data_IF_070856027026
#
_entry.id   IF_070856027026
#
_cell.length_a   1.000
_cell.length_b   1.000
_cell.length_c   1.000
_cell.angle_alpha   90.00
_cell.angle_beta   90.00
_cell.angle_gamma   90.00
#
_symmetry.space_group_name_H-M   'P 1'
#
loop_
_entity.id
_entity.type
_entity.pdbx_description
1 polymer ?
#
# COMPACT_ATOMS: atom_id res chain seq x y z
N UNK A 1 -59.39 2.57 -80.94
CA UNK A 1 -58.33 1.90 -81.93
C UNK A 1 -56.95 2.29 -80.71
N UNK A 2 -56.74 1.48 -79.90
CA UNK A 2 -55.95 0.36 -80.37
C UNK A 2 -54.23 0.32 -80.21
N UNK A 3 -53.24 -0.13 -79.71
CA UNK A 3 -53.47 -1.11 -79.07
C UNK A 3 -52.54 -1.02 -77.72
N UNK A 4 -52.43 -1.93 -76.67
CA UNK A 4 -51.87 -2.31 -76.18
C UNK A 4 -50.26 -3.04 -76.44
N UNK A 5 -49.51 -2.74 -75.41
CA UNK A 5 -48.04 -3.20 -75.43
C UNK A 5 -48.20 -4.37 -74.29
N UNK A 6 -48.24 -5.25 -73.78
CA UNK A 6 -47.76 -6.30 -72.33
C UNK A 6 -46.22 -5.70 -72.65
N UNK A 7 -45.66 -5.65 -71.45
CA UNK A 7 -44.36 -6.45 -71.39
C UNK A 7 -43.94 -7.00 -69.61
N UNK A 8 -43.79 -7.94 -69.55
CA UNK A 8 -42.77 -8.69 -68.65
C UNK A 8 -42.91 -8.49 -67.19
N UNK A 9 -43.97 -9.46 -66.87
CA UNK A 9 -43.71 -10.14 -65.04
C UNK A 9 -42.48 -10.21 -64.58
N UNK A 10 -41.74 -10.01 -64.05
CA UNK A 10 -40.46 -10.51 -63.49
C UNK A 10 -40.57 -10.22 -61.93
N UNK A 11 -39.67 -11.12 -61.48
CA UNK A 11 -40.08 -11.71 -60.12
C UNK A 11 -39.64 -10.76 -59.08
N UNK A 12 -40.28 -10.75 -57.79
CA UNK A 12 -40.19 -10.20 -56.45
C UNK A 12 -39.31 -11.13 -55.61
N UNK A 13 -38.24 -10.39 -55.24
CA UNK A 13 -37.92 -11.41 -53.68
C UNK A 13 -38.12 -10.65 -52.37
N UNK A 14 -38.61 -11.59 -51.98
CA UNK A 14 -39.39 -11.22 -50.18
C UNK A 14 -37.92 -11.11 -49.43
N UNK A 15 -37.92 -10.05 -48.29
CA UNK A 15 -37.04 -10.13 -47.50
C UNK A 15 -36.46 -9.28 -46.54
N UNK A 16 -37.01 -9.00 -45.69
CA UNK A 16 -36.35 -7.93 -44.68
C UNK A 16 -36.23 -6.65 -44.21
N UNK A 17 -37.79 -5.83 -43.71
CA UNK A 17 -37.70 -5.30 -42.98
C UNK A 17 -35.40 -5.13 -42.08
N UNK A 18 -35.37 -3.47 -42.32
CA UNK A 18 -34.57 -2.85 -41.85
C UNK A 18 -34.87 -2.17 -40.48
N UNK A 19 -34.41 -3.27 -39.88
CA UNK A 19 -34.50 -3.16 -38.06
C UNK A 19 -33.25 -2.39 -38.09
N UNK A 20 -32.83 -1.46 -37.96
CA UNK A 20 -31.49 -0.41 -37.34
C UNK A 20 -31.49 -0.80 -35.82
N UNK A 21 -30.60 -2.22 -36.06
CA UNK A 21 -29.82 -2.41 -34.34
C UNK A 21 -29.06 -1.21 -34.24
N UNK A 22 -29.24 -0.34 -32.87
CA UNK A 22 -28.40 0.31 -32.23
C UNK A 22 -27.22 -0.45 -31.84
N UNK A 23 -25.87 0.02 -32.43
CA UNK A 23 -24.68 -0.41 -32.50
C UNK A 23 -24.01 -0.14 -30.98
N UNK A 24 -24.06 -1.38 -30.04
CA UNK A 24 -23.98 -1.28 -28.63
C UNK A 24 -22.57 -0.43 -28.25
N UNK A 25 -22.58 0.46 -27.78
CA UNK A 25 -21.42 0.99 -27.07
C UNK A 25 -20.20 -0.39 -26.54
N UNK A 26 -18.88 0.31 -27.40
CA UNK A 26 -18.13 -0.74 -26.51
C UNK A 26 -17.60 -0.33 -25.50
N UNK A 27 -17.51 -1.05 -24.28
CA UNK A 27 -16.88 -0.87 -23.04
C UNK A 27 -15.46 -0.91 -22.80
N UNK A 28 -14.69 -0.83 -23.89
CA UNK A 28 -13.43 -0.76 -23.69
C UNK A 28 -12.56 0.63 -23.78
N UNK A 29 -13.50 1.79 -23.76
CA UNK A 29 -13.04 2.64 -23.59
C UNK A 29 -13.58 3.26 -22.24
N UNK A 30 -12.23 3.87 -21.81
CA UNK A 30 -12.18 4.74 -20.08
C UNK A 30 -12.97 5.47 -20.24
N UNK A 31 -13.81 6.24 -19.58
CA UNK A 31 -15.25 7.05 -19.84
C UNK A 31 -14.09 8.36 -19.40
N UNK A 32 -14.36 9.32 -20.51
CA UNK A 32 -13.68 10.27 -19.68
C UNK A 32 -14.12 10.96 -18.23
N UNK A 33 -13.03 11.55 -17.45
CA UNK A 33 -13.59 12.13 -16.29
C UNK A 33 -14.53 13.36 -16.45
N UNK A 34 -15.41 13.04 -16.03
CA UNK A 34 -16.53 14.30 -16.01
C UNK A 34 -15.58 15.27 -14.91
N UNK A 35 -15.91 16.93 -15.61
CA UNK A 35 -15.35 17.53 -14.86
C UNK A 35 -16.04 18.57 -13.85
N UNK A 36 -15.29 17.68 -12.58
CA UNK A 36 -15.62 17.91 -11.39
C UNK A 36 -15.97 19.54 -10.94
N UNK A 37 -16.83 20.35 -11.07
CA UNK A 37 -16.93 21.39 -10.60
C UNK A 37 -17.21 21.47 -8.76
N UNK A 38 -16.10 20.72 -8.32
CA UNK A 38 -15.75 20.65 -6.76
C UNK A 38 -14.34 21.64 -6.89
N UNK A 39 -14.31 22.76 -5.77
CA UNK A 39 -13.16 23.69 -5.89
C UNK A 39 -11.87 22.48 -5.27
N UNK A 40 -10.78 23.18 -6.57
CA UNK A 40 -9.75 21.65 -5.98
C UNK A 40 -9.33 22.36 -5.02
N UNK A 41 -9.28 21.37 -4.01
CA UNK A 41 -8.80 21.71 -2.34
C UNK A 41 -7.40 21.33 -2.62
N UNK A 42 -6.18 22.42 -2.66
CA UNK A 42 -5.16 21.89 -2.55
C UNK A 42 -4.71 21.36 -1.67
N UNK A 43 -3.97 20.01 -1.63
CA UNK A 43 -3.74 18.81 -0.85
C UNK A 43 -2.36 19.44 -0.23
N UNK A 44 -1.80 19.66 -1.28
CA UNK A 44 -0.17 19.86 -0.93
C UNK A 44 0.49 21.64 -0.11
N UNK A 45 -0.76 22.30 -0.10
CA UNK A 45 -0.66 23.31 0.79
C UNK A 45 -1.10 22.87 2.07
N UNK A 46 -2.61 22.26 2.45
CA UNK A 46 -2.44 21.57 4.13
C UNK A 46 -1.94 20.45 4.09
N UNK A 47 -0.85 20.22 3.34
CA UNK A 47 -0.04 18.87 4.06
C UNK A 47 0.69 19.64 4.61
N UNK A 48 1.89 20.57 4.53
CA UNK A 48 2.89 21.65 4.54
C UNK A 48 2.25 22.32 5.89
N UNK A 49 1.25 22.73 5.74
CA UNK A 49 0.28 23.41 7.16
C UNK A 49 -0.09 22.22 8.41
N UNK A 50 0.15 21.10 8.16
CA UNK A 50 -0.81 19.99 9.28
C UNK A 50 0.67 19.27 9.62
N UNK A 51 1.98 19.31 8.80
CA UNK A 51 3.48 18.69 9.35
C UNK A 51 4.09 19.86 10.23
N UNK A 52 3.63 21.20 9.42
CA UNK A 52 4.38 22.28 10.85
C UNK A 52 3.22 22.47 11.77
N UNK A 53 1.92 22.24 11.90
CA UNK A 53 1.10 22.31 13.24
C UNK A 53 1.64 21.38 13.98
N UNK A 54 1.59 20.42 13.14
CA UNK A 54 2.08 19.02 14.17
C UNK A 54 3.49 18.57 14.86
N UNK A 55 4.39 19.68 14.54
CA UNK A 55 5.35 19.87 14.62
C UNK A 55 5.88 20.74 15.65
N UNK A 56 4.67 21.94 16.04
CA UNK A 56 4.11 23.17 16.82
C UNK A 56 3.54 22.15 17.71
N UNK A 57 2.39 21.55 17.88
CA UNK A 57 1.88 20.83 19.22
C UNK A 57 2.64 20.17 20.00
N UNK A 58 3.78 19.14 19.22
CA UNK A 58 4.20 17.95 19.63
C UNK A 58 5.48 18.59 20.38
N UNK A 59 6.23 19.89 20.56
CA UNK A 59 7.38 20.11 21.26
C UNK A 59 7.21 20.86 22.17
N UNK A 60 5.64 20.85 22.82
CA UNK A 60 5.52 21.44 24.48
C UNK A 60 5.60 23.12 24.29
N UNK A 61 6.97 23.41 23.45
CA UNK A 61 6.73 24.80 23.13
C UNK A 61 5.71 26.42 23.24
N UNK A 62 4.55 25.38 22.77
CA UNK A 62 2.97 26.04 22.42
C UNK A 62 2.86 26.44 23.53
N UNK A 63 2.69 25.81 24.67
CA UNK A 63 2.47 25.89 26.15
C UNK A 63 3.37 26.54 26.57
N UNK A 64 4.48 26.83 26.51
CA UNK A 64 5.64 27.57 26.97
C UNK A 64 4.82 29.46 26.76
N UNK A 65 5.05 29.03 25.24
CA UNK A 65 4.78 30.77 24.44
C UNK A 65 3.17 30.85 25.12
N UNK A 66 2.26 30.32 25.12
CA UNK A 66 0.48 30.60 25.37
C UNK A 66 0.97 30.95 27.10
N UNK A 67 1.59 30.28 28.27
CA UNK A 67 1.53 30.55 29.47
C UNK A 67 2.42 32.16 29.49
N UNK A 68 3.73 32.43 28.19
CA UNK A 68 4.08 33.79 28.64
C UNK A 68 3.08 35.21 27.89
N UNK A 69 2.03 34.82 26.81
CA UNK A 69 1.46 35.60 26.42
C UNK A 69 0.29 36.44 27.71
N UNK A 70 -0.29 34.50 28.40
CA UNK A 70 -0.59 35.38 29.43
C UNK A 70 -0.39 35.88 30.44
N UNK A 71 1.14 35.54 31.14
CA UNK A 71 1.48 36.63 32.08
C UNK A 71 2.06 37.48 31.50
N UNK A 72 2.19 38.16 30.16
CA UNK A 72 2.43 39.69 29.91
C UNK A 72 1.08 40.49 29.86
N UNK A 73 -0.06 39.42 29.64
CA UNK A 73 -1.35 40.17 29.39
C UNK A 73 -2.09 40.86 31.37
N UNK A 74 -1.13 39.81 31.55
CA UNK A 74 -1.65 40.06 33.43
C UNK A 74 -0.95 40.61 33.83
N UNK A 75 0.09 41.20 33.30
CA UNK A 75 1.47 41.85 33.56
C UNK A 75 1.24 43.24 33.37
N UNK A 76 0.99 43.34 31.93
CA UNK A 76 0.55 44.82 31.48
C UNK A 76 -0.67 45.33 31.84
N UNK A 77 -2.01 44.52 32.45
CA UNK A 77 -3.25 44.89 33.25
C UNK A 77 -2.86 45.27 34.75
N UNK A 78 -2.27 44.24 35.33
CA UNK A 78 -2.00 44.68 36.73
C UNK A 78 -0.85 46.30 36.64
N UNK A 79 0.41 46.29 36.05
CA UNK A 79 1.16 46.80 36.49
C UNK A 79 0.88 48.40 35.83
N UNK A 80 -0.07 48.62 34.93
CA UNK A 80 -0.24 49.91 33.96
C UNK A 80 -1.51 50.70 34.81
N UNK A 81 -1.04 51.94 35.36
CA UNK A 81 -2.25 53.12 35.70
C UNK A 81 -3.44 52.47 34.75
N UNK A 82 -4.85 53.44 36.17
CA UNK A 82 -5.67 53.24 35.60
C UNK A 82 -6.53 53.51 34.72
N UNK A 83 -5.84 54.84 34.20
CA UNK A 83 -6.12 55.55 32.76
C UNK A 83 -5.81 55.16 31.61
N UNK A 84 -4.86 53.78 31.74
CA UNK A 84 -4.78 52.54 30.52
C UNK A 84 -4.83 51.56 30.67
N UNK A 85 -5.39 50.67 32.02
CA UNK A 85 -5.94 49.11 31.79
C UNK A 85 -6.86 49.13 31.25
N UNK A 86 -6.51 48.17 30.28
CA UNK A 86 -7.76 47.78 29.00
C UNK A 86 -8.80 46.76 29.42
N UNK A 87 -7.83 46.20 30.43
CA UNK A 87 -8.18 45.04 31.33
C UNK A 87 -8.79 44.93 32.73
N UNK A 88 -9.51 45.53 33.42
CA UNK A 88 -9.98 45.01 34.82
C UNK A 88 -10.38 43.98 35.51
N UNK A 89 -9.63 43.91 36.85
CA UNK A 89 -10.37 42.71 36.79
C UNK A 89 -12.28 42.43 37.28
N UNK A 90 -12.32 40.81 36.29
CA UNK A 90 -12.28 39.99 36.39
C UNK A 90 -11.71 39.50 34.87
N UNK A 91 -10.98 40.64 34.28
CA UNK A 91 -10.26 40.25 32.93
C UNK A 91 -11.25 39.55 32.01
N UNK A 92 -11.83 40.19 31.35
CA UNK A 92 -13.37 40.12 30.95
C UNK A 92 -12.73 39.38 29.03
N UNK A 93 -11.69 40.37 28.86
CA UNK A 93 -11.14 40.42 27.46
C UNK A 93 -10.24 39.29 27.25
N UNK A 94 -9.13 39.15 28.28
CA UNK A 94 -8.86 37.65 28.20
C UNK A 94 -10.08 36.95 28.29
N UNK A 95 -10.81 36.51 28.87
CA UNK A 95 -11.83 35.55 29.14
C UNK A 95 -11.89 35.20 27.48
N UNK A 96 -12.80 35.95 27.17
CA UNK A 96 -13.37 36.08 25.75
C UNK A 96 -12.47 35.92 24.59
N UNK A 97 -11.39 35.98 24.65
CA UNK A 97 -10.57 35.44 23.56
C UNK A 97 -10.19 33.78 23.85
N UNK A 98 -10.08 33.60 25.13
CA UNK A 98 -9.55 32.29 25.51
C UNK A 98 -11.33 31.16 25.23
N UNK A 99 -12.12 31.73 25.60
CA UNK A 99 -13.19 30.94 24.94
C UNK A 99 -13.71 31.18 23.63
N UNK A 100 -13.06 32.03 22.62
CA UNK A 100 -13.35 32.25 21.31
C UNK A 100 -12.06 31.17 20.80
N UNK A 101 -11.22 31.35 21.39
CA UNK A 101 -10.06 30.30 21.07
C UNK A 101 -10.20 28.93 21.03
N UNK A 102 -10.55 28.54 22.06
CA UNK A 102 -11.32 26.95 22.40
C UNK A 102 -12.59 27.10 21.74
N UNK A 103 -13.14 27.69 21.31
CA UNK A 103 -14.27 27.45 19.93
C UNK A 103 -13.80 27.55 18.91
N UNK A 104 -12.85 28.19 18.30
CA UNK A 104 -12.02 27.80 16.89
C UNK A 104 -11.54 26.75 16.61
N UNK A 105 -10.76 26.53 18.09
CA UNK A 105 -9.56 25.23 18.05
C UNK A 105 -10.37 23.68 17.88
N UNK A 106 -11.62 23.68 18.22
CA UNK A 106 -12.46 22.70 17.58
C UNK A 106 -12.51 21.66 16.46
N UNK A 107 -12.81 22.91 15.48
CA UNK A 107 -13.21 22.88 13.99
C UNK A 107 -12.12 22.57 13.32
N UNK A 108 -10.66 23.36 13.76
CA UNK A 108 -9.30 23.19 12.95
C UNK A 108 -8.92 22.09 13.62
N UNK A 109 -9.33 21.19 14.62
CA UNK A 109 -8.87 19.87 15.20
C UNK A 109 -9.36 18.83 14.17
N UNK A 110 -10.72 19.05 14.27
CA UNK A 110 -11.90 18.45 13.14
C UNK A 110 -10.90 18.12 11.60
N UNK A 111 -10.83 19.23 11.11
CA UNK A 111 -10.05 19.51 9.80
C UNK A 111 -8.91 18.71 9.55
N UNK A 112 -7.71 18.83 11.15
CA UNK A 112 -6.74 18.14 10.80
C UNK A 112 -6.79 16.61 10.96
N UNK A 113 -7.87 16.24 11.92
CA UNK A 113 -8.52 14.76 12.06
C UNK A 113 -8.94 14.03 11.26
N UNK A 114 -9.63 14.48 10.36
CA UNK A 114 -10.24 14.04 8.87
C UNK A 114 -9.12 13.25 8.19
N UNK A 115 -8.14 14.26 8.25
CA UNK A 115 -7.13 13.62 6.71
C UNK A 115 -5.86 12.76 7.51
N UNK A 116 -5.72 12.71 8.79
CA UNK A 116 -5.42 11.89 9.49
C UNK A 116 -5.95 10.26 9.54
N UNK A 117 -7.07 10.21 9.55
CA UNK A 117 -7.85 9.07 9.05
C UNK A 117 -8.20 8.45 8.10
N UNK A 118 -8.02 9.81 6.85
CA UNK A 118 -8.00 9.31 5.80
C UNK A 118 -6.20 8.64 5.30
N UNK A 119 -5.41 8.90 6.06
CA UNK A 119 -4.11 8.58 6.13
C UNK A 119 -4.15 6.82 6.53
N UNK A 120 -4.65 6.83 7.82
CA UNK A 120 -4.87 5.70 8.32
C UNK A 120 -5.05 4.48 7.47
N UNK A 121 -6.39 5.04 6.80
CA UNK A 121 -6.88 3.97 5.80
C UNK A 121 -6.31 3.69 5.24
N UNK A 122 -5.20 4.24 4.18
CA UNK A 122 -4.81 4.00 3.27
C UNK A 122 -3.64 3.22 3.59
N UNK A 123 -2.64 3.55 4.85
CA UNK A 123 -1.77 2.60 5.43
C UNK A 123 -2.48 1.35 6.21
N UNK A 124 -4.14 1.21 6.21
CA UNK A 124 -4.22 0.15 6.78
C UNK A 124 -4.49 -1.02 5.44
N UNK A 125 -5.49 -0.19 4.30
CA UNK A 125 -5.55 -1.58 3.05
C UNK A 125 -4.30 -1.51 2.75
N UNK A 126 -2.69 -0.62 3.06
CA UNK A 126 -2.00 -1.32 1.99
C UNK A 126 -1.05 -2.15 3.17
N UNK A 127 -1.72 -2.37 4.92
CA UNK A 127 -0.82 -3.53 5.05
C UNK A 127 -0.89 -4.83 5.39
N UNK A 128 -3.04 -4.86 4.60
CA UNK A 128 -4.00 -6.01 4.50
C UNK A 128 -3.07 -6.30 3.50
N UNK A 129 -2.72 -5.70 2.25
CA UNK A 129 -2.32 -6.36 0.90
C UNK A 129 -0.93 -6.69 0.90
N UNK A 130 0.00 -6.27 1.77
CA UNK A 130 1.09 -6.30 2.30
C UNK A 130 1.16 -8.25 3.27
N UNK A 131 0.57 -8.16 3.92
CA UNK A 131 0.32 -9.23 5.18
C UNK A 131 -0.25 -10.13 3.92
N UNK A 132 -1.49 -9.90 2.92
CA UNK A 132 -1.96 -11.34 2.13
C UNK A 132 -0.90 -11.83 0.98
N UNK A 133 0.44 -10.99 0.80
CA UNK A 133 1.34 -11.25 -0.11
C UNK A 133 2.22 -12.31 0.95
N UNK A 134 2.74 -11.61 2.02
CA UNK A 134 3.59 -12.67 3.11
C UNK A 134 2.72 -13.53 3.47
N UNK A 135 1.71 -13.89 3.49
CA UNK A 135 1.19 -15.09 3.55
C UNK A 135 1.23 -16.04 2.81
N UNK A 136 0.78 -15.29 0.98
CA UNK A 136 0.95 -16.63 0.25
C UNK A 136 2.65 -16.40 -0.06
N UNK A 137 3.67 -15.89 -0.14
CA UNK A 137 4.78 -15.97 0.08
C UNK A 137 5.45 -17.03 1.03
N UNK A 138 4.97 -17.08 2.37
CA UNK A 138 5.28 -17.96 3.44
C UNK A 138 4.64 -19.60 2.80
N UNK A 139 3.49 -19.59 2.14
CA UNK A 139 3.07 -20.78 1.30
C UNK A 139 4.10 -21.25 0.54
N UNK A 140 4.42 -20.45 -0.31
CA UNK A 140 4.99 -20.83 -1.52
C UNK A 140 6.31 -21.44 -1.10
N UNK A 141 7.18 -20.67 -0.26
CA UNK A 141 8.23 -21.11 -0.03
C UNK A 141 8.47 -22.75 1.59
N UNK A 142 7.03 -22.34 2.00
CA UNK A 142 6.89 -24.48 2.81
C UNK A 142 6.57 -25.03 1.64
N UNK A 143 6.11 -24.85 0.65
CA UNK A 143 5.89 -26.00 -0.84
C UNK A 143 6.99 -26.36 -1.24
N UNK A 144 8.33 -24.61 -1.73
CA UNK A 144 9.42 -25.17 -2.05
C UNK A 144 10.23 -25.96 -1.21
N UNK A 145 10.10 -25.62 0.22
CA UNK A 145 11.30 -26.44 0.95
C UNK A 145 10.41 -27.67 1.13
N UNK A 146 9.30 -28.13 0.84
CA UNK A 146 8.54 -29.41 0.80
C UNK A 146 8.98 -30.59 -0.02
N UNK A 147 9.12 -29.85 -0.80
CA UNK A 147 9.41 -30.17 -2.52
C UNK A 147 11.11 -30.60 -2.24
N UNK A 148 11.66 -29.34 -1.84
CA UNK A 148 12.85 -29.60 -1.75
C UNK A 148 13.30 -31.17 -0.79
N UNK A 149 12.51 -31.18 0.35
CA UNK A 149 12.91 -32.22 0.99
C UNK A 149 12.42 -33.44 0.55
N UNK A 150 11.66 -33.66 -0.63
CA UNK A 150 11.09 -35.12 -1.07
C UNK A 150 12.42 -34.86 -2.05
N UNK A 151 12.46 -34.29 -2.56
CA UNK A 151 13.87 -34.66 -3.74
C UNK A 151 14.94 -35.03 -3.02
N UNK A 152 15.49 -34.10 -2.04
CA UNK A 152 16.77 -34.64 -1.39
C UNK A 152 16.55 -35.76 -0.44
N UNK A 153 15.80 -36.11 0.13
CA UNK A 153 14.85 -37.43 0.54
C UNK A 153 15.11 -38.88 -0.23
N UNK A 154 14.62 -38.35 -1.46
CA UNK A 154 14.89 -39.59 -2.70
C UNK A 154 16.36 -39.60 -3.48
N UNK A 155 17.28 -38.67 -3.05
CA UNK A 155 18.12 -38.37 -3.73
C UNK A 155 19.64 -39.15 -2.55
N UNK A 156 19.57 -38.55 -0.91
CA UNK A 156 20.57 -38.42 -0.29
C UNK A 156 20.65 -39.94 0.70
N UNK A 157 19.42 -40.39 1.11
CA UNK A 157 19.76 -41.02 2.48
C UNK A 157 20.31 -42.74 3.01
N UNK A 158 19.70 -43.39 1.59
CA UNK A 158 20.31 -44.63 2.15
C UNK A 158 20.69 -45.45 0.71
N UNK A 159 20.36 -45.77 -0.32
CA UNK A 159 20.87 -46.63 -1.29
C UNK A 159 21.77 -46.24 -1.75
N UNK A 160 22.01 -44.74 -2.33
CA UNK A 160 23.37 -43.84 -2.74
C UNK A 160 24.26 -43.72 -1.73
N UNK A 161 24.36 -43.51 -1.01
CA UNK A 161 25.53 -43.58 0.46
C UNK A 161 25.50 -44.79 0.67
N UNK A 162 24.75 -45.82 0.69
CA UNK A 162 25.20 -47.26 0.61
C UNK A 162 25.75 -47.78 -0.68
N UNK A 163 25.74 -47.30 -1.81
CA UNK A 163 26.29 -47.71 -2.81
C UNK A 163 28.11 -47.55 -2.87
N UNK A 164 27.62 -46.04 -2.64
CA UNK A 164 29.12 -45.40 -2.44
C UNK A 164 30.07 -45.33 -1.47
N UNK A 165 29.63 -45.78 -0.36
CA UNK A 165 30.41 -46.55 0.97
C UNK A 165 30.94 -47.62 0.05
N UNK A 166 30.17 -48.99 -0.45
CA UNK A 166 30.38 -49.99 -0.86
C UNK A 166 31.35 -49.65 -1.97
N UNK A 167 30.87 -48.83 -2.60
CA UNK A 167 32.48 -48.80 -3.75
C UNK A 167 33.48 -48.46 -3.18
N UNK A 168 33.52 -47.07 -2.39
CA UNK A 168 35.13 -47.02 -2.16
C UNK A 168 35.60 -47.66 -0.57
N UNK A 169 34.78 -48.93 -0.25
CA UNK A 169 35.27 -49.80 0.58
C UNK A 169 36.00 -51.18 -0.78
N UNK A 170 35.17 -51.05 -1.69
CA UNK A 170 35.98 -52.09 -2.61
C UNK A 170 36.91 -51.90 -3.58
N UNK A 171 37.10 -50.25 -3.25
CA UNK A 171 38.24 -49.93 -4.34
C UNK A 171 39.44 -49.83 -3.23
N UNK A 172 39.72 -49.74 -1.92
CA UNK A 172 40.21 -49.76 -1.29
C UNK A 172 40.82 -51.08 -0.64
N UNK A 173 39.80 -52.14 -0.73
CA UNK A 173 40.26 -53.75 -1.25
C UNK A 173 40.90 -54.53 -2.20
N UNK A 174 40.51 -54.05 -3.40
CA UNK A 174 41.40 -54.25 -4.55
C UNK A 174 43.33 -53.29 -4.30
N UNK A 175 42.88 -52.55 -3.65
CA UNK A 175 44.25 -51.53 -3.86
C UNK A 175 45.05 -52.18 -2.48
N UNK A 176 44.36 -53.18 -2.05
CA UNK A 176 45.22 -53.98 -0.37
C UNK A 176 45.65 -55.04 -1.14
N UNK A 177 44.38 -55.47 -2.00
CA UNK A 177 44.88 -57.40 -2.06
C UNK A 177 46.33 -56.87 -3.83
N UNK A 178 45.80 -55.83 -4.32
CA UNK A 178 47.06 -55.74 -5.62
C UNK A 178 48.31 -55.45 -4.68
N UNK A 179 48.62 -54.68 -3.87
CA UNK A 179 49.96 -54.32 -2.85
C UNK A 179 50.18 -55.62 -2.63
N UNK A 180 49.56 -56.37 -1.82
CA UNK A 180 49.89 -58.00 -1.27
C UNK A 180 50.05 -58.87 -2.22
N UNK A 181 50.07 -58.62 -3.51
CA UNK A 181 50.10 -59.70 -4.87
C UNK A 181 51.45 -59.38 -5.40
N UNK A 182 51.31 -57.85 -5.30
CA UNK A 182 53.22 -57.79 -5.75
C UNK A 182 54.30 -57.94 -4.71
N UNK A 183 54.19 -57.59 -3.50
CA UNK A 183 54.90 -58.23 -2.45
C UNK A 183 55.01 -59.65 -2.43
N UNK A 184 54.09 -60.19 -2.12
CA UNK A 184 53.90 -61.83 -2.47
C UNK A 184 55.19 -62.28 -4.14
N UNK A 185 55.35 -61.60 -5.11
CA UNK A 185 55.97 -62.14 -5.89
C UNK A 185 57.48 -61.32 -5.68
N UNK A 186 57.60 -60.87 -5.13
CA UNK A 186 59.06 -59.92 -4.73
C UNK A 186 59.80 -60.93 -3.73
N UNK A 187 58.81 -61.85 -3.22
CA UNK A 187 59.90 -62.65 -1.89
C UNK A 187 60.37 -63.81 -2.62
N UNK A 188 59.01 -64.44 -3.99
CA UNK A 188 59.38 -65.56 -4.95
C UNK A 188 60.92 -65.52 -5.83
N UNK A 189 60.69 -64.78 -6.28
CA UNK A 189 62.19 -64.53 -6.62
C UNK A 189 63.54 -64.12 -6.07
#
# INVERSE_FOLDING_TARGET
>A
MVPERETVRERMPSGATAATRPRTARLDQPRPRRPRLLPEYDPEAFGRLSERIARFIGTGRFLVWMTVVIIVWIAWNTLMPRDVRFDEYPFIFLTLALSLQASYAAPLILLAQNRQDDRARIDLEQDRRSNERSIADTEYLTREIAALRVGLGEVATRDWMRSELQDLLKEIEEHRTSTAQEDGFRRRS
#
